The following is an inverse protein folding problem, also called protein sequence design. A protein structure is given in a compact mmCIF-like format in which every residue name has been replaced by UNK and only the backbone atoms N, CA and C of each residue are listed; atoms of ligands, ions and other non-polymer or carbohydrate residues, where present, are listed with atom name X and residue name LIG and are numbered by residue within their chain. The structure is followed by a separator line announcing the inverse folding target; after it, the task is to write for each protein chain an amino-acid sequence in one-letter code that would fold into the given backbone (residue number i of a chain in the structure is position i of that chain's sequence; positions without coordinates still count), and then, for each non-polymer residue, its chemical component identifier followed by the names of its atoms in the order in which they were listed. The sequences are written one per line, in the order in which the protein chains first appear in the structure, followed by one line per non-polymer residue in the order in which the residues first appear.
data_IF_507858561294
#
_entry.id   IF_507858561294
#
_cell.length_a   1.000
_cell.length_b   1.000
_cell.length_c   1.000
_cell.angle_alpha   90.00
_cell.angle_beta   90.00
_cell.angle_gamma   90.00
#
_symmetry.space_group_name_H-M   'P 1'
#
loop_
_entity.id
_entity.type
_entity.pdbx_description
1 polymer ?
#
# COMPACT_ATOMS: atom_id res chain seq x y z
N UNK A 1 32.09 -6.94 15.74
CA UNK A 1 30.66 -7.82 14.69
C UNK A 1 30.91 -7.87 13.31
N UNK A 2 31.53 -8.75 12.46
CA UNK A 2 31.45 -8.52 10.60
C UNK A 2 30.19 -7.71 10.66
N UNK A 3 31.11 -6.47 9.44
CA UNK A 3 30.10 -5.49 8.96
C UNK A 3 29.47 -6.39 7.76
N UNK A 4 27.86 -6.54 7.95
CA UNK A 4 26.89 -7.07 7.51
C UNK A 4 27.05 -6.79 6.09
N UNK A 5 27.14 -7.70 4.96
CA UNK A 5 26.85 -6.96 3.67
C UNK A 5 25.95 -6.69 3.07
N UNK A 6 25.50 -5.62 2.47
CA UNK A 6 23.87 -5.15 1.75
C UNK A 6 23.88 -6.26 0.89
N UNK A 7 22.56 -7.16 1.00
CA UNK A 7 22.53 -7.78 0.07
C UNK A 7 21.15 -7.50 -1.34
N UNK A 8 21.15 -7.73 -2.31
CA UNK A 8 20.41 -7.39 -3.12
C UNK A 8 18.58 -7.28 -3.18
N UNK A 9 18.43 -6.37 -3.66
CA UNK A 9 16.98 -6.11 -3.02
C UNK A 9 15.80 -5.84 -4.99
N UNK A 10 16.56 -5.63 -5.86
CA UNK A 10 15.61 -5.48 -6.94
C UNK A 10 14.81 -6.42 -7.00
N UNK A 11 15.35 -7.78 -6.86
CA UNK A 11 14.26 -8.72 -7.71
C UNK A 11 12.49 -8.38 -6.36
N UNK A 12 12.91 -7.91 -5.63
CA UNK A 12 11.48 -8.13 -4.28
C UNK A 12 11.04 -6.80 -4.57
N UNK A 13 11.92 -5.69 -5.02
CA UNK A 13 11.17 -4.39 -5.51
C UNK A 13 10.54 -4.79 -6.65
N UNK A 14 11.05 -5.53 -7.73
CA UNK A 14 9.65 -5.96 -8.98
C UNK A 14 8.85 -6.85 -8.32
N UNK A 15 8.98 -7.59 -7.72
CA UNK A 15 7.64 -8.53 -7.22
C UNK A 15 7.25 -7.70 -6.21
N UNK A 16 7.10 -6.86 -5.81
CA UNK A 16 6.42 -5.77 -4.91
C UNK A 16 5.11 -4.84 -5.95
N UNK A 17 6.34 -3.99 -6.83
CA UNK A 17 5.66 -3.22 -8.05
C UNK A 17 4.41 -4.14 -8.93
N UNK A 18 5.11 -5.50 -9.37
CA UNK A 18 4.01 -6.24 -10.29
C UNK A 18 2.78 -6.85 -9.30
N UNK A 19 3.12 -7.08 -7.79
CA UNK A 19 2.23 -7.58 -7.56
C UNK A 19 0.83 -6.00 -7.12
N UNK A 20 1.59 -4.76 -6.30
CA UNK A 20 0.69 -3.51 -6.50
C UNK A 20 -0.02 -3.28 -8.09
N UNK A 21 0.69 -3.78 -8.98
CA UNK A 21 0.57 -3.29 -10.47
C UNK A 21 -1.20 -4.26 -10.91
N UNK A 22 -1.08 -5.74 -10.37
CA UNK A 22 -1.92 -6.33 -10.20
C UNK A 22 -3.17 -6.37 -9.44
N UNK A 23 -2.91 -5.55 -8.41
CA UNK A 23 -4.10 -4.87 -7.85
C UNK A 23 -4.83 -3.93 -8.09
N UNK A 24 -3.50 -3.12 -8.38
CA UNK A 24 -4.30 -1.65 -9.60
C UNK A 24 -5.08 -2.45 -10.51
N UNK A 25 -5.26 -3.15 -11.17
CA UNK A 25 -5.92 -3.88 -12.12
C UNK A 25 -7.20 -4.32 -11.87
N UNK A 26 -7.03 -5.31 -10.73
CA UNK A 26 -8.52 -5.29 -9.84
C UNK A 26 -9.28 -4.38 -9.34
N UNK A 27 -8.70 -3.42 -8.55
CA UNK A 27 -9.36 -2.56 -8.12
C UNK A 27 -9.45 -1.46 -9.06
N UNK A 28 -9.38 -1.02 -10.19
CA UNK A 28 -9.98 -0.77 -11.34
C UNK A 28 -10.90 -1.37 -12.05
N UNK A 29 -10.97 -2.85 -11.91
CA UNK A 29 -12.36 -3.97 -12.53
C UNK A 29 -13.18 -3.28 -11.44
N UNK A 30 -13.03 -3.43 -9.72
CA UNK A 30 -13.77 -3.23 -8.95
C UNK A 30 -14.66 -2.06 -9.39
N UNK A 31 -14.11 -1.19 -9.48
CA UNK A 31 -14.56 0.50 -9.62
C UNK A 31 -15.22 0.47 -11.14
N UNK A 32 -14.76 -0.24 -11.86
CA UNK A 32 -16.01 -0.23 -12.97
C UNK A 32 -17.38 -0.76 -12.75
N UNK A 33 -17.14 -1.25 -11.97
CA UNK A 33 -18.34 -3.04 -11.55
C UNK A 33 -19.19 -1.74 -10.73
N UNK A 34 -18.32 -1.04 -9.19
CA UNK A 34 -19.45 -0.11 -8.62
C UNK A 34 -19.77 1.33 -9.56
N UNK A 35 -19.29 1.68 -10.30
CA UNK A 35 -19.76 2.83 -11.03
C UNK A 35 -20.92 2.46 -11.79
N UNK A 36 -21.29 1.08 -12.50
CA UNK A 36 -21.94 0.45 -13.12
C UNK A 36 -22.80 0.20 -12.02
N UNK A 37 -22.84 -0.49 -10.90
CA UNK A 37 -24.19 -0.25 -9.58
C UNK A 37 -24.39 0.77 -9.16
N UNK A 38 -23.65 2.32 -9.04
CA UNK A 38 -24.32 2.95 -9.01
C UNK A 38 -25.52 3.78 -10.03
N UNK A 39 -24.90 3.86 -11.07
CA UNK A 39 -25.76 3.84 -12.68
C UNK A 39 -27.53 2.69 -12.01
N UNK A 40 -27.25 1.73 -12.17
CA UNK A 40 -28.57 0.58 -12.05
C UNK A 40 -29.09 0.92 -10.65
N UNK A 41 -28.55 0.73 -9.48
CA UNK A 41 -29.77 1.50 -8.63
C UNK A 41 -30.28 2.49 -8.76
N UNK A 42 -29.29 3.47 -9.11
CA UNK A 42 -29.93 4.78 -9.90
C UNK A 42 -31.55 4.83 -10.27
N UNK A 43 -31.33 4.15 -11.52
CA UNK A 43 -32.20 3.78 -12.32
C UNK A 43 -33.60 3.17 -11.48
N UNK A 44 -33.21 1.97 -10.91
CA UNK A 44 -34.28 1.26 -10.22
C UNK A 44 -35.08 2.56 -8.93
N UNK A 45 -34.49 3.27 -8.38
CA UNK A 45 -34.51 4.46 -7.58
C UNK A 45 -35.66 5.51 -8.65
N UNK A 46 -34.74 5.58 -9.64
CA UNK A 46 -35.84 6.39 -10.32
C UNK A 46 -37.60 6.17 -10.85
N UNK A 47 -38.01 4.73 -10.50
CA UNK A 47 -38.66 4.10 -11.23
C UNK A 47 -38.30 3.35 -12.35
N UNK A 48 -37.73 3.07 -13.16
CA UNK A 48 -37.13 2.49 -14.64
C UNK A 48 -37.22 0.92 -13.87
N UNK A 49 -37.69 0.06 -15.07
CA UNK A 49 -37.75 -1.31 -15.15
C UNK A 49 -36.65 -2.23 -15.20
N UNK A 50 -36.37 -2.38 -14.38
CA UNK A 50 -34.80 -3.20 -14.89
C UNK A 50 -34.84 -4.31 -14.52
N UNK A 51 -34.37 -5.70 -15.84
CA UNK A 51 -34.42 -6.49 -15.94
C UNK A 51 -33.70 -7.15 -14.48
N UNK A 52 -34.53 -8.65 -14.31
CA UNK A 52 -33.83 -8.97 -12.71
C UNK A 52 -32.39 -9.82 -13.20
N UNK A 53 -32.01 -10.26 -14.33
CA UNK A 53 -31.24 -11.24 -14.53
C UNK A 53 -29.81 -10.25 -14.55
N UNK A 54 -30.05 -8.77 -14.93
CA UNK A 54 -29.36 -7.80 -14.76
C UNK A 54 -28.25 -7.19 -13.21
N UNK A 55 -29.40 -7.50 -12.46
CA UNK A 55 -29.39 -7.51 -10.96
C UNK A 55 -28.35 -8.61 -10.76
N UNK A 56 -28.77 -9.87 -10.55
CA UNK A 56 -28.22 -10.99 -10.67
C UNK A 56 -26.49 -11.08 -10.70
N UNK A 57 -26.79 -10.46 -12.56
CA UNK A 57 -24.75 -10.67 -12.73
C UNK A 57 -24.33 -9.65 -12.50
N UNK A 58 -24.63 -7.99 -11.96
CA UNK A 58 -24.33 -7.31 -11.12
C UNK A 58 -23.66 -7.64 -9.80
N UNK A 59 -24.77 -8.54 -8.82
CA UNK A 59 -24.17 -8.69 -7.55
C UNK A 59 -22.50 -10.10 -7.59
N UNK A 60 -23.01 -10.66 -8.72
CA UNK A 60 -22.24 -12.06 -8.88
C UNK A 60 -20.48 -10.90 -9.57
N UNK A 61 -20.43 -10.19 -10.22
CA UNK A 61 -19.54 -9.62 -11.02
C UNK A 61 -19.16 -8.86 -9.82
N UNK A 62 -20.11 -7.89 -8.78
CA UNK A 62 -19.36 -6.94 -7.43
C UNK A 62 -18.72 -8.31 -6.52
N UNK A 63 -19.47 -9.29 -6.49
CA UNK A 63 -18.56 -10.66 -5.39
C UNK A 63 -17.62 -10.69 -6.30
N UNK A 64 -16.81 -11.15 -7.16
CA UNK A 64 -16.10 -11.63 -7.82
C UNK A 64 -15.00 -10.58 -7.53
N UNK A 65 -15.20 -9.22 -8.11
CA UNK A 65 -14.62 -7.86 -8.13
C UNK A 65 -13.68 -8.23 -6.91
N UNK A 66 -14.82 -7.93 -5.37
CA UNK A 66 -14.16 -8.13 -4.45
C UNK A 66 -13.32 -8.79 -3.82
N UNK A 67 -13.61 -10.48 -4.20
CA UNK A 67 -12.85 -11.73 -3.83
C UNK A 67 -11.53 -11.36 -4.53
N UNK A 68 -11.24 -10.43 -5.68
CA UNK A 68 -9.79 -10.81 -6.77
C UNK A 68 -9.36 -9.53 -6.01
N UNK A 69 -9.83 -8.34 -5.88
CA UNK A 69 -9.27 -7.42 -5.15
C UNK A 69 -8.85 -7.56 -4.04
N UNK A 70 -9.42 -8.33 -2.70
CA UNK A 70 -8.73 -8.66 -1.36
C UNK A 70 -7.77 -9.83 -1.66
N UNK A 71 -7.92 -10.91 -2.75
CA UNK A 71 -6.72 -11.90 -2.75
C UNK A 71 -5.42 -11.03 -3.14
N UNK A 72 -5.62 -10.00 -3.97
CA UNK A 72 -4.37 -9.57 -4.85
C UNK A 72 -3.38 -8.75 -4.00
N UNK A 73 -4.79 -8.20 -3.21
CA UNK A 73 -4.32 -6.59 -2.18
C UNK A 73 -3.29 -7.78 -0.74
N UNK A 74 -3.81 -9.13 -0.24
CA UNK A 74 -3.24 -9.90 0.39
C UNK A 74 -1.84 -10.42 0.07
N UNK A 75 -1.89 -10.79 -1.49
CA UNK A 75 -0.38 -10.93 -2.37
C UNK A 75 0.50 -9.90 -1.94
N UNK A 76 0.28 -8.45 -2.47
CA UNK A 76 0.72 -7.19 -2.41
C UNK A 76 1.37 -7.24 -1.09
N UNK A 77 0.44 -7.36 -0.19
CA UNK A 77 1.01 -7.04 1.27
C UNK A 77 1.99 -8.15 1.77
N UNK A 78 1.86 -9.25 1.73
CA UNK A 78 2.95 -10.31 1.91
C UNK A 78 3.73 -10.24 0.96
N UNK A 79 4.23 -10.03 -0.11
CA UNK A 79 5.32 -9.24 -0.85
C UNK A 79 5.77 -8.12 -0.63
N UNK A 80 5.00 -6.97 0.02
CA UNK A 80 5.94 -5.68 0.88
C UNK A 80 6.54 -5.82 1.94
N UNK A 81 5.52 -7.14 2.81
CA UNK A 81 5.89 -7.40 4.07
C UNK A 81 7.94 -8.27 3.69
N UNK A 82 7.98 -8.77 2.62
CA UNK A 82 9.32 -9.82 2.87
C UNK A 82 9.66 -8.80 2.35
N UNK A 83 10.10 -8.05 1.08
CA UNK A 83 10.75 -6.52 0.61
C UNK A 83 11.45 -5.79 2.26
N UNK A 84 10.02 -5.59 3.14
CA UNK A 84 10.78 -4.43 4.18
C UNK A 84 11.77 -5.15 4.63
N UNK A 85 11.25 -6.53 5.16
CA UNK A 85 12.55 -7.47 6.39
C UNK A 85 13.58 -7.34 5.21
N UNK A 86 13.50 -7.33 4.08
CA UNK A 86 15.34 -7.05 3.03
C UNK A 86 15.79 -5.58 3.42
N UNK A 87 14.45 -4.84 3.24
CA UNK A 87 15.26 -3.30 2.93
C UNK A 87 16.07 -2.81 4.64
N UNK A 88 14.95 -3.14 5.36
CA UNK A 88 15.54 -3.29 7.13
C UNK A 88 16.85 -3.81 7.17
N UNK A 89 16.97 -5.11 6.59
CA UNK A 89 18.48 -5.72 6.86
C UNK A 89 19.59 -4.86 6.50
N UNK A 90 19.52 -4.61 4.80
CA UNK A 90 20.45 -3.84 4.35
C UNK A 90 20.59 -2.43 5.19
N UNK A 91 19.10 -1.50 5.14
CA UNK A 91 19.70 -0.32 5.98
C UNK A 91 20.62 -0.42 7.83
N UNK A 92 20.04 -1.84 8.58
CA UNK A 92 21.01 -1.98 9.44
C UNK A 92 22.78 -2.00 9.60
N UNK A 93 22.82 -2.89 8.27
CA UNK A 93 24.21 -2.62 7.37
C UNK A 93 24.51 -1.79 6.48
N UNK A 94 23.96 -0.28 6.31
CA UNK A 94 24.31 0.87 5.92
C UNK A 94 24.56 1.51 7.32
N UNK A 95 23.79 1.67 7.93
CA UNK A 95 24.32 2.78 9.22
C UNK A 95 24.09 2.21 10.34
N UNK A 96 24.42 2.54 11.56
CA UNK A 96 24.69 2.57 12.80
C UNK A 96 23.62 3.09 13.54
N UNK A 97 22.32 3.71 12.82
CA UNK A 97 21.03 4.35 13.30
C UNK A 97 20.99 3.23 13.88
N UNK A 98 19.88 3.19 14.67
CA UNK A 98 19.11 2.40 16.32
C UNK A 98 17.43 2.81 15.14
N UNK A 99 16.81 1.28 14.59
CA UNK A 99 15.91 1.71 14.26
C UNK A 99 14.87 1.56 15.62
N UNK A 100 13.81 2.11 15.34
CA UNK A 100 13.11 2.52 16.42
C UNK A 100 12.06 1.54 16.89
N UNK A 101 11.76 0.26 16.18
CA UNK A 101 10.91 -0.93 16.28
C UNK A 101 11.59 -1.66 16.20
N UNK A 102 11.23 -3.13 17.04
CA UNK A 102 11.50 -4.34 16.82
C UNK A 102 11.45 -5.45 15.22
N UNK A 103 12.26 -5.89 15.18
CA UNK A 103 11.93 -6.76 13.83
C UNK A 103 10.89 -6.98 13.84
N UNK A 104 9.79 -7.96 14.81
CA UNK A 104 8.49 -8.04 14.87
C UNK A 104 7.67 -7.67 14.67
N UNK A 105 8.15 -5.89 14.79
CA UNK A 105 6.81 -4.98 14.70
C UNK A 105 6.76 -4.66 12.99
N UNK A 106 7.75 -5.31 11.81
CA UNK A 106 7.37 -5.20 10.19
C UNK A 106 6.20 -6.37 10.19
N UNK A 107 5.73 -7.23 11.38
CA UNK A 107 4.23 -7.74 10.50
C UNK A 107 3.04 -7.35 11.24
N UNK A 108 3.59 -7.65 12.83
CA UNK A 108 2.34 -6.85 13.71
C UNK A 108 1.59 -5.43 13.61
N UNK A 109 2.73 -4.64 12.90
CA UNK A 109 2.56 -3.63 12.76
C UNK A 109 1.55 -3.24 11.67
N UNK A 110 1.36 -4.34 11.34
CA UNK A 110 0.11 -4.02 9.93
C UNK A 110 -1.21 -5.05 10.25
N UNK A 111 -1.30 -6.26 11.24
CA UNK A 111 -1.96 -6.83 11.94
C UNK A 111 -3.22 -5.87 12.76
N UNK A 112 -2.19 -5.42 13.64
CA UNK A 112 -2.83 -4.84 15.01
C UNK A 112 -3.37 -3.24 14.30
N UNK A 113 -4.39 -2.82 14.78
CA UNK A 113 -5.42 -1.94 14.35
C UNK A 113 -4.73 -0.77 14.41
N UNK A 114 -4.73 -0.37 15.85
CA UNK A 114 -4.17 1.00 16.49
C UNK A 114 -2.74 1.33 16.20
N UNK A 115 -1.80 -0.13 15.92
CA UNK A 115 -0.61 0.26 15.86
C UNK A 115 -0.31 0.19 14.72
N UNK A 116 -1.30 -0.13 13.89
CA UNK A 116 -1.10 0.15 11.61
C UNK A 116 -1.32 1.00 11.25
N UNK A 117 -1.81 2.40 12.46
CA UNK A 117 -2.34 3.54 12.34
C UNK A 117 -0.40 4.27 12.30
N UNK A 118 0.64 4.27 12.75
CA UNK A 118 2.12 4.41 12.86
C UNK A 118 2.83 3.85 12.99
N UNK A 119 2.60 2.41 13.27
CA UNK A 119 4.07 1.57 12.62
C UNK A 119 4.79 1.47 11.45
N UNK A 120 3.71 1.25 10.82
CA UNK A 120 4.74 0.75 9.69
C UNK A 120 5.08 2.04 8.42
N UNK A 121 4.24 3.29 8.61
CA UNK A 121 5.03 4.27 8.75
C UNK A 121 6.74 4.58 9.03
N UNK A 122 6.67 4.48 10.40
CA UNK A 122 7.72 4.78 11.59
C UNK A 122 8.81 3.82 10.79
N UNK A 123 8.99 2.39 10.61
CA UNK A 123 9.71 1.46 10.08
C UNK A 123 10.15 2.20 8.58
N UNK A 124 9.36 2.36 7.89
CA UNK A 124 9.89 2.55 6.50
C UNK A 124 10.59 4.05 6.82
N UNK A 125 10.33 4.97 7.14
CA UNK A 125 10.63 6.32 7.86
C UNK A 125 12.51 6.44 7.82
N UNK A 126 12.32 5.39 9.07
CA UNK A 126 13.70 5.01 9.91
C UNK A 126 14.27 3.89 8.79
N UNK A 127 13.81 3.21 8.11
CA UNK A 127 14.72 2.63 6.74
C UNK A 127 15.33 3.77 5.70
N UNK A 128 14.17 4.56 4.87
CA UNK A 128 14.57 5.55 4.74
C UNK A 128 16.05 6.29 4.54
N UNK A 129 15.90 6.91 6.02
CA UNK A 129 16.67 7.42 6.59
C UNK A 129 18.35 7.01 6.66
N UNK A 130 17.99 5.73 7.13
CA UNK A 130 19.04 5.06 7.29
C UNK A 130 20.00 4.67 5.58
N UNK A 131 18.84 4.46 4.88
CA UNK A 131 19.24 4.43 3.51
C UNK A 131 19.92 5.38 2.26
N UNK A 132 19.74 6.93 3.27
CA UNK A 132 20.25 8.07 2.33
C UNK A 132 21.78 8.06 2.48
N UNK A 133 22.60 8.75 1.99
CA UNK A 133 23.40 9.20 1.71
C UNK A 133 24.22 10.21 1.95
N UNK A 134 25.08 10.68 2.89
CA UNK A 134 25.43 12.44 3.69
C UNK A 134 25.12 12.36 5.24
N UNK A 135 25.48 13.23 5.72
CA UNK A 135 25.72 13.11 6.86
C UNK A 135 23.88 13.47 7.15
N UNK A 136 23.75 12.63 8.44
CA UNK A 136 22.17 12.80 9.14
C UNK A 136 22.22 13.35 9.72
N UNK A 137 22.11 14.79 9.01
CA UNK A 137 21.54 16.02 10.04
C UNK A 137 20.06 15.95 10.34
N UNK A 138 19.86 16.37 11.95
CA UNK A 138 18.78 16.38 12.49
C UNK A 138 17.49 16.51 11.76
N UNK A 139 17.21 17.54 10.35
CA UNK A 139 16.83 17.76 9.95
C UNK A 139 16.45 17.28 8.24
N UNK A 140 16.95 15.88 8.65
CA UNK A 140 17.12 15.30 7.00
C UNK A 140 15.41 15.21 6.50
N UNK A 141 15.15 15.89 5.71
CA UNK A 141 13.62 15.90 5.50
C UNK A 141 13.35 14.52 5.58
N UNK A 142 11.98 14.27 6.57
CA UNK A 142 11.20 13.22 6.62
C UNK A 142 10.47 13.01 5.38
N UNK A 143 10.62 11.80 4.52
CA UNK A 143 10.61 12.08 2.81
C UNK A 143 8.99 12.39 3.02
N UNK A 144 8.63 13.89 2.12
CA UNK A 144 7.40 13.89 2.05
C UNK A 144 6.70 12.93 0.91
N UNK A 145 7.22 11.91 0.26
CA UNK A 145 6.78 11.14 -0.39
C UNK A 145 6.49 9.93 0.71
N UNK A 146 6.75 9.89 1.69
CA UNK A 146 6.59 7.92 2.83
C UNK A 146 5.81 9.27 3.19
N UNK A 147 5.56 10.41 3.68
CA UNK A 147 4.33 11.11 4.37
C UNK A 147 3.05 11.21 3.27
N UNK A 148 3.11 11.48 1.87
CA UNK A 148 2.28 11.61 0.98
C UNK A 148 1.39 9.81 0.41
N UNK A 149 2.18 8.79 0.63
CA UNK A 149 2.02 7.78 0.39
C UNK A 149 1.04 6.77 1.41
N UNK A 150 1.93 7.45 3.11
CA UNK A 150 0.94 6.88 4.20
C UNK A 150 -0.33 7.70 4.18
N UNK A 151 -0.62 8.72 4.11
CA UNK A 151 -1.68 9.62 4.21
C UNK A 151 -2.73 9.03 3.06
N UNK A 152 -2.11 8.81 1.58
CA UNK A 152 -3.11 8.17 0.83
C UNK A 152 -3.85 7.27 0.93
N UNK A 153 -3.20 6.01 1.95
CA UNK A 153 -3.37 5.23 2.38
C UNK A 153 -4.18 4.77 3.69
N UNK A 154 -4.32 5.79 4.57
CA UNK A 154 -5.04 6.09 5.55
C UNK A 154 -6.25 6.44 5.27
N UNK A 155 -5.80 7.17 4.07
CA UNK A 155 -7.55 8.36 3.98
C UNK A 155 -8.28 6.38 3.17
N UNK A 156 -7.38 5.74 1.85
CA UNK A 156 -8.04 4.91 1.54
C UNK A 156 -8.94 3.75 2.39
N UNK A 157 -8.08 3.57 3.56
CA UNK A 157 -8.43 2.74 4.44
C UNK A 157 -9.75 3.21 5.22
N UNK A 158 -9.77 4.30 5.64
CA UNK A 158 -10.48 5.02 6.59
C UNK A 158 -11.89 5.30 5.91
N UNK A 159 -11.54 5.31 4.53
CA UNK A 159 -13.51 5.45 3.71
C UNK A 159 -13.31 3.94 3.44
N UNK A 160 -13.15 2.99 3.58
CA UNK A 160 -13.30 1.52 3.59
C UNK A 160 -14.02 1.14 4.80
N UNK A 161 -13.59 1.47 6.03
CA UNK A 161 -14.13 1.65 7.43
C UNK A 161 -15.32 2.38 7.54
N UNK A 162 -15.59 3.29 7.04
CA UNK A 162 -16.55 3.77 7.34
C UNK A 162 -17.70 3.26 6.23
N UNK A 163 -17.33 2.69 5.40
CA UNK A 163 -18.28 2.15 4.44
C UNK A 163 -19.36 0.75 4.89
N UNK A 164 -18.13 -0.07 5.71
CA UNK A 164 -18.78 -1.16 6.94
C UNK A 164 -19.12 -0.79 8.09
N UNK A 165 -19.62 0.76 8.46
CA UNK A 165 -20.04 1.00 9.72
C UNK A 165 -21.38 1.99 9.02
N UNK A 166 -21.45 2.87 8.23
CA UNK A 166 -22.51 3.42 7.98
C UNK A 166 -23.74 2.69 6.84
N UNK A 167 -22.86 1.54 5.67
CA UNK A 167 -23.93 1.52 4.74
C UNK A 167 -24.21 -0.41 5.10
N UNK A 168 -23.69 -0.68 5.77
CA UNK A 168 -23.90 -2.23 6.28
C UNK A 168 -24.87 -2.94 6.76
N UNK A 169 -25.71 -1.65 7.20
CA UNK A 169 -27.12 -2.35 7.56
C UNK A 169 -27.87 -2.71 6.11
N UNK A 170 -27.76 -2.41 5.46
CA UNK A 170 -27.90 -3.22 3.89
C UNK A 170 -29.05 -3.39 3.34
N UNK A 171 -30.39 -2.43 4.27
CA UNK A 171 -31.66 -2.82 4.50
C UNK A 171 -32.73 -1.80 3.13
N UNK A 172 -31.72 -0.72 2.14
CA UNK A 172 -32.64 -0.04 1.11
C UNK A 172 -30.97 -0.09 -0.02
N UNK A 173 -32.12 -0.02 -0.83
CA UNK A 173 -31.16 0.32 -2.13
C UNK A 173 -30.53 1.91 -2.08
N UNK A 174 -30.57 3.44 -1.35
CA UNK A 174 -30.08 4.20 -0.98
C UNK A 174 -28.77 3.81 -0.70
N UNK A 175 -28.60 2.62 0.62
CA UNK A 175 -27.59 2.61 1.14
C UNK A 175 -26.63 1.97 0.61
N UNK A 176 -27.19 0.73 -0.45
CA UNK A 176 -25.99 0.26 -1.45
C UNK A 176 -25.37 1.32 -2.56
N UNK A 177 -26.47 2.17 -3.06
CA UNK A 177 -25.70 3.38 -4.02
C UNK A 177 -24.63 4.01 -2.91
N UNK A 178 -25.44 4.85 -2.06
CA UNK A 178 -23.74 5.15 -1.10
C UNK A 178 -22.72 4.51 -0.36
N UNK A 179 -22.67 3.25 -0.63
CA UNK A 179 -21.70 2.31 -0.56
C UNK A 179 -21.08 2.59 -1.50
N UNK A 180 -21.81 2.09 -3.06
CA UNK A 180 -20.87 1.79 -4.21
C UNK A 180 -20.19 3.36 -4.64
N UNK A 181 -20.62 4.64 -4.29
CA UNK A 181 -19.98 5.71 -4.45
C UNK A 181 -18.95 6.30 -3.76
N UNK A 182 -19.29 5.40 -2.22
CA UNK A 182 -17.91 5.33 -1.03
C UNK A 182 -16.57 4.42 -1.90
N UNK A 183 -17.03 3.36 -2.35
CA UNK A 183 -16.18 2.42 -2.79
C UNK A 183 -15.17 2.66 -4.13
N UNK A 184 -16.01 3.84 -5.44
CA UNK A 184 -15.35 4.59 -6.00
C UNK A 184 -14.27 5.85 -5.56
N UNK A 185 -14.66 6.27 -4.66
CA UNK A 185 -13.43 7.22 -3.93
C UNK A 185 -12.58 6.35 -3.14
N UNK A 186 -12.69 5.94 -3.21
CA UNK A 186 -11.86 4.32 -2.11
C UNK A 186 -10.81 3.79 -3.11
N UNK A 187 -11.15 3.79 -4.39
CA UNK A 187 -10.38 2.77 -5.67
C UNK A 187 -9.01 4.30 -6.03
N UNK A 188 -9.67 5.33 -6.09
CA UNK A 188 -9.10 6.32 -6.57
C UNK A 188 -8.20 6.52 -5.54
N UNK A 189 -8.39 6.86 -4.02
CA UNK A 189 -7.31 6.95 -3.32
C UNK A 189 -6.45 5.64 -3.03
N UNK A 190 -6.91 4.33 -3.13
CA UNK A 190 -5.81 3.29 -3.10
C UNK A 190 -5.26 3.11 -4.12
N UNK A 191 -5.33 3.94 -5.54
CA UNK A 191 -4.51 3.44 -6.82
C UNK A 191 -3.52 4.61 -6.48
N UNK A 192 -3.80 6.19 -5.59
CA UNK A 192 -2.52 6.76 -5.34
C UNK A 192 -2.03 6.29 -4.19
N UNK A 193 -2.41 5.35 -3.50
CA UNK A 193 -1.23 5.22 -2.47
C UNK A 193 -0.59 3.92 -3.12
N UNK A 194 -1.21 2.93 -4.16
CA UNK A 194 -0.29 1.96 -4.55
C UNK A 194 1.51 2.74 -5.58
N UNK A 195 0.58 3.45 -5.81
CA UNK A 195 1.87 4.21 -7.10
C UNK A 195 2.65 4.90 -6.24
N UNK A 196 2.10 5.81 -5.21
CA UNK A 196 3.02 6.07 -4.37
C UNK A 196 3.66 5.02 -3.18
N UNK A 197 3.21 3.74 -3.08
CA UNK A 197 4.08 2.80 -2.60
C UNK A 197 5.05 2.24 -3.78
N UNK A 198 5.05 2.07 -4.74
CA UNK A 198 6.03 1.76 -5.84
C UNK A 198 7.28 2.63 -5.83
N UNK A 199 7.01 3.76 -6.03
CA UNK A 199 7.88 5.33 -5.82
C UNK A 199 8.60 5.24 -4.66
N UNK A 200 7.90 4.65 -2.98
CA UNK A 200 9.18 4.77 -2.12
C UNK A 200 9.74 3.71 -2.11
N UNK A 201 9.16 2.12 -2.60
CA UNK A 201 10.16 0.95 -2.63
C UNK A 201 11.07 1.30 -3.77
N UNK A 202 10.95 1.96 -4.50
CA UNK A 202 12.04 2.28 -6.21
C UNK A 202 13.45 3.10 -5.35
N UNK A 203 12.65 3.79 -4.85
CA UNK A 203 13.42 5.43 -4.28
C UNK A 203 14.33 4.20 -3.34
N UNK A 204 13.69 3.63 -2.13
CA UNK A 204 15.05 3.05 -1.32
C UNK A 204 15.76 1.98 -2.02
N UNK A 205 15.20 1.02 -3.15
CA UNK A 205 16.28 0.38 -3.64
C UNK A 205 17.33 1.41 -4.56
N UNK A 206 16.76 2.34 -4.96
CA UNK A 206 18.10 2.88 -5.44
C UNK A 206 19.11 3.34 -4.60
N UNK A 207 19.09 3.54 -3.30
CA UNK A 207 19.65 4.27 -2.68
C UNK A 207 20.68 2.97 -1.79
N UNK A 208 19.89 1.67 -1.53
CA UNK A 208 20.67 0.74 -1.27
C UNK A 208 21.53 -0.24 -2.08
N UNK A 209 21.26 -0.31 -3.62
CA UNK A 209 21.82 -0.73 -4.73
C UNK A 209 23.15 0.29 -4.94
N UNK A 210 22.71 1.22 -4.67
CA UNK A 210 23.93 2.27 -5.18
C UNK A 210 25.18 1.80 -4.15
N UNK A 211 24.60 2.20 -3.01
CA UNK A 211 25.80 1.57 -1.71
C UNK A 211 26.19 0.63 -1.90
N UNK A 212 25.49 -0.96 -2.39
CA UNK A 212 26.22 -2.22 -2.77
C UNK A 212 26.99 -2.04 -3.39
N UNK A 213 27.09 -1.63 -4.70
CA UNK A 213 28.09 -0.83 -5.77
C UNK A 213 29.06 -0.41 -5.97
N UNK A 214 28.98 0.89 -5.04
CA UNK A 214 30.10 1.68 -4.22
C UNK A 214 31.80 0.68 -3.71
N UNK A 215 33.09 0.99 -4.52
CA UNK A 215 33.71 0.72 -4.15
C UNK A 215 34.20 1.02 -3.04
N UNK A 216 34.90 0.14 -2.06
CA UNK A 216 35.17 0.20 -0.47
C UNK A 216 36.17 1.05 -0.34
N UNK A 217 35.98 2.08 0.36
CA UNK A 217 36.57 3.71 0.00
C UNK A 217 38.00 2.86 0.67
N UNK A 218 39.38 2.82 -0.64
CA UNK A 218 40.37 2.61 -0.32
C UNK A 218 41.09 3.55 1.23
N UNK A 219 41.81 2.92 1.72
CA UNK A 219 42.92 3.57 2.72
C UNK A 219 43.91 3.74 1.84
N UNK A 220 43.45 5.16 1.39
CA UNK A 220 44.25 6.46 0.79
C UNK A 220 44.08 7.57 0.26
N UNK A 221 43.41 8.33 1.60
CA UNK A 221 43.53 9.38 1.50
C UNK A 221 43.50 10.54 2.36
N UNK A 222 44.35 10.04 2.98
CA UNK A 222 44.67 11.33 4.37
C UNK A 222 46.26 11.56 3.79
#
# INVERSE_FOLDING_TARGET
MPARAVRPIHGLTVAVTATLGLWCLTALFGGVVAVSRVIVIGSVLDGEDVVLGALDAGDDLWALSWFAKVLTQAAAGVVFVVWLFRARANAEAMSPLRHRYATLWLVFGWILPVVSLFVPKGVVDDIWLASQRGPVTVRGRRPGLVRLWWTSWLCSTFVAWTVQRVFFRGEDLGDLRGAAVVEVVATAAGLTAAVLAVLVVRRITVFQELHRTAPAAGPGAA
#
